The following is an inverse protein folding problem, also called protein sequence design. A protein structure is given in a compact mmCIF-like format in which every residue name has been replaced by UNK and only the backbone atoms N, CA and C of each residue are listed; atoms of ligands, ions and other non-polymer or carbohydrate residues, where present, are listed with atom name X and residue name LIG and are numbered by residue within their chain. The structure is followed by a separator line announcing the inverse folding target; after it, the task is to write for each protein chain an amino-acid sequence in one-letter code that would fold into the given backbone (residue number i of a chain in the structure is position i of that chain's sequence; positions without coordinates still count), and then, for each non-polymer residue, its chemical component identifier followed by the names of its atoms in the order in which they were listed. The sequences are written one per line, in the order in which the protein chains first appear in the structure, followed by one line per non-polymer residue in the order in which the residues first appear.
data_IF_598392082340
#
_entry.id   IF_598392082340
#
_cell.length_a   1.000
_cell.length_b   1.000
_cell.length_c   1.000
_cell.angle_alpha   90.00
_cell.angle_beta   90.00
_cell.angle_gamma   90.00
#
_symmetry.space_group_name_H-M   'P 1'
#
loop_
_entity.id
_entity.type
_entity.pdbx_description
1 polymer ?
#
# COMPACT_ATOMS: atom_id res chain seq x y z
N UNK A 1 2.52 -27.67 -15.08
CA UNK A 1 1.13 -26.80 -14.91
C UNK A 1 1.57 -25.56 -15.35
N UNK A 2 1.04 -25.03 -15.69
CA UNK A 2 0.84 -23.58 -15.42
C UNK A 2 0.84 -23.02 -14.15
N UNK A 3 1.66 -22.00 -13.70
CA UNK A 3 2.21 -22.12 -12.18
C UNK A 3 0.84 -21.00 -11.61
N UNK A 4 0.60 -19.82 -12.90
CA UNK A 4 -0.89 -18.91 -12.46
C UNK A 4 -1.80 -19.92 -12.30
N UNK A 5 -1.79 -21.18 -13.23
CA UNK A 5 -3.31 -21.79 -12.41
C UNK A 5 -2.99 -23.02 -11.48
N UNK A 6 -1.94 -23.04 -10.58
CA UNK A 6 -1.93 -23.66 -9.57
C UNK A 6 -2.04 -22.80 -8.60
N UNK A 7 -1.26 -21.82 -8.84
CA UNK A 7 -1.78 -20.44 -8.02
C UNK A 7 -2.94 -19.82 -7.56
N UNK A 8 -3.78 -19.82 -8.91
CA UNK A 8 -5.35 -20.08 -8.71
C UNK A 8 -6.29 -20.59 -8.00
N UNK A 9 -5.80 -22.01 -8.12
CA UNK A 9 -6.45 -22.93 -7.19
C UNK A 9 -5.89 -22.79 -6.01
N UNK A 10 -4.87 -22.37 -5.57
CA UNK A 10 -4.51 -22.33 -3.98
C UNK A 10 -5.15 -21.14 -3.08
N UNK A 11 -5.60 -20.05 -4.10
CA UNK A 11 -6.64 -18.85 -3.96
C UNK A 11 -7.79 -19.43 -3.66
N UNK A 12 -8.69 -20.11 -4.48
CA UNK A 12 -9.72 -20.20 -4.74
C UNK A 12 -9.96 -21.20 -3.08
N UNK A 13 -8.97 -22.25 -2.95
CA UNK A 13 -9.00 -22.86 -1.69
C UNK A 13 -9.00 -22.15 -0.42
N UNK A 14 -8.64 -21.11 -0.75
CA UNK A 14 -8.31 -20.23 0.38
C UNK A 14 -9.55 -19.50 0.56
N UNK A 15 -10.33 -18.91 -0.29
CA UNK A 15 -11.51 -18.67 -0.56
C UNK A 15 -12.86 -19.61 -0.04
N UNK A 16 -12.63 -20.52 -0.37
CA UNK A 16 -13.34 -21.77 0.32
C UNK A 16 -13.17 -22.04 1.84
N UNK A 17 -12.35 -21.80 2.26
CA UNK A 17 -11.37 -22.50 3.19
C UNK A 17 -12.15 -20.90 4.00
N UNK A 18 -11.88 -20.09 4.30
CA UNK A 18 -12.08 -18.37 4.73
C UNK A 18 -13.65 -18.41 5.02
N UNK A 19 -14.17 -18.61 4.04
CA UNK A 19 -15.85 -18.58 3.79
C UNK A 19 -16.09 -17.38 3.28
N UNK A 20 -15.27 -16.33 2.73
CA UNK A 20 -15.64 -15.11 2.37
C UNK A 20 -14.55 -15.41 0.78
N UNK A 21 -14.68 -14.16 0.14
CA UNK A 21 -14.23 -13.57 -1.48
C UNK A 21 -14.00 -11.92 -1.49
N UNK A 22 -13.30 -11.97 -2.34
CA UNK A 22 -12.28 -11.02 -2.90
C UNK A 22 -13.34 -9.55 -2.58
N UNK A 23 -14.43 -9.28 -2.48
CA UNK A 23 -15.09 -8.15 -2.42
C UNK A 23 -16.13 -8.54 -0.73
N UNK A 24 -15.61 -9.24 -0.03
CA UNK A 24 -16.03 -9.12 1.88
C UNK A 24 -14.98 -9.24 2.22
N UNK A 25 -13.91 -10.15 1.45
CA UNK A 25 -12.32 -10.38 2.61
C UNK A 25 -12.14 -9.21 3.34
N UNK A 26 -12.59 -7.38 3.11
CA UNK A 26 -11.69 -6.82 3.74
C UNK A 26 -13.03 -6.67 4.56
N UNK A 27 -14.38 -6.65 5.01
CA UNK A 27 -15.16 -6.33 6.06
C UNK A 27 -15.44 -7.28 6.83
N UNK A 28 -14.73 -8.63 7.22
CA UNK A 28 -14.16 -9.41 7.94
C UNK A 28 -12.64 -9.62 8.48
N UNK A 29 -11.62 -8.55 8.11
CA UNK A 29 -10.47 -9.10 8.08
C UNK A 29 -9.55 -9.31 9.14
N UNK A 30 -10.54 -8.52 10.50
CA UNK A 30 -10.50 -9.30 11.96
C UNK A 30 -10.15 -10.76 12.05
N UNK A 31 -10.86 -11.13 11.47
CA UNK A 31 -12.04 -12.41 11.84
C UNK A 31 -11.06 -13.25 10.65
N UNK A 32 -10.17 -13.15 9.57
CA UNK A 32 -9.92 -14.09 8.57
C UNK A 32 -8.26 -13.28 8.50
N UNK A 33 -7.51 -14.43 9.37
CA UNK A 33 -5.84 -14.38 9.47
C UNK A 33 -5.43 -15.63 8.33
N UNK A 34 -4.95 -14.73 6.68
CA UNK A 34 -4.50 -15.69 5.64
C UNK A 34 -3.46 -16.49 6.29
N UNK A 35 -2.78 -16.52 7.38
CA UNK A 35 -1.45 -17.52 7.38
C UNK A 35 -2.10 -18.74 8.17
N UNK A 36 -3.27 -19.05 8.59
CA UNK A 36 -3.60 -19.86 9.46
C UNK A 36 -4.16 -21.07 8.30
N UNK A 37 -4.17 -20.21 7.03
CA UNK A 37 -4.72 -21.27 5.94
C UNK A 37 -3.72 -22.34 5.68
N UNK A 38 -4.11 -23.96 5.96
CA UNK A 38 -3.16 -24.24 5.73
C UNK A 38 -2.46 -25.20 4.85
N UNK A 39 -2.59 -24.44 3.11
CA UNK A 39 -1.35 -24.08 2.47
C UNK A 39 -1.30 -22.53 1.78
N UNK A 40 -1.04 -21.91 3.19
CA UNK A 40 -0.11 -20.62 2.52
C UNK A 40 0.99 -20.53 2.13
N UNK A 41 1.80 -21.21 2.62
CA UNK A 41 3.17 -21.36 2.25
C UNK A 41 3.18 -21.49 0.88
N UNK A 42 2.43 -22.86 0.36
CA UNK A 42 1.94 -22.75 -0.85
C UNK A 42 1.98 -21.78 -1.42
N UNK A 43 0.64 -20.91 -1.21
CA UNK A 43 0.61 -19.48 -2.00
C UNK A 43 1.65 -18.78 -2.25
N UNK A 44 2.35 -18.82 -1.13
CA UNK A 44 3.60 -17.40 -1.36
C UNK A 44 4.68 -18.60 -2.15
N UNK A 45 4.81 -19.51 -1.78
CA UNK A 45 6.36 -19.84 -3.18
C UNK A 45 5.96 -20.28 -4.36
N UNK A 46 4.75 -19.77 -4.96
CA UNK A 46 3.71 -20.22 -6.20
C UNK A 46 3.84 -19.16 -6.25
N UNK A 47 3.07 -18.07 -5.76
CA UNK A 47 3.71 -16.44 -6.26
C UNK A 47 5.19 -16.04 -6.43
N UNK A 48 5.83 -16.33 -5.38
CA UNK A 48 7.21 -16.17 -5.89
C UNK A 48 7.83 -16.69 -7.20
N UNK A 49 7.41 -17.72 -7.32
CA UNK A 49 7.81 -18.63 -8.41
C UNK A 49 7.15 -18.19 -9.99
N UNK A 50 5.62 -17.60 -9.80
CA UNK A 50 5.61 -16.98 -10.99
C UNK A 50 6.32 -15.03 -10.92
N UNK A 51 6.34 -14.27 -9.67
CA UNK A 51 7.22 -13.45 -9.93
C UNK A 51 8.42 -13.69 -10.85
N UNK A 52 9.54 -14.59 -9.91
CA UNK A 52 10.37 -14.92 -10.65
C UNK A 52 10.80 -15.96 -11.96
N UNK A 53 10.11 -16.25 -12.16
CA UNK A 53 10.30 -17.23 -13.46
C UNK A 53 9.50 -16.57 -14.35
N UNK A 54 8.90 -15.56 -14.56
CA UNK A 54 8.37 -14.77 -15.82
C UNK A 54 9.10 -14.16 -16.70
N UNK A 55 9.90 -14.44 -17.55
CA UNK A 55 10.29 -13.90 -18.70
C UNK A 55 9.73 -12.79 -19.71
N UNK A 56 8.03 -12.97 -19.58
CA UNK A 56 7.34 -12.59 -20.61
C UNK A 56 6.75 -11.37 -19.55
N UNK A 57 5.89 -10.41 -20.41
CA UNK A 57 4.92 -9.29 -19.28
C UNK A 57 3.87 -10.12 -18.97
N UNK A 58 3.59 -9.60 -17.23
CA UNK A 58 2.49 -10.71 -17.03
C UNK A 58 1.09 -10.20 -17.52
N UNK A 59 0.46 -11.52 -17.78
CA UNK A 59 -0.71 -11.05 -18.26
C UNK A 59 -2.14 -10.73 -17.15
N UNK A 60 -3.04 -10.29 -17.40
CA UNK A 60 -3.95 -10.13 -16.69
C UNK A 60 -4.43 -10.42 -15.53
N UNK A 61 -4.28 -12.04 -15.76
CA UNK A 61 -4.77 -12.82 -14.62
C UNK A 61 -3.47 -13.10 -13.54
N UNK A 62 -2.85 -13.06 -13.96
CA UNK A 62 -1.02 -13.70 -13.31
C UNK A 62 -1.05 -11.75 -12.54
N UNK A 63 -1.60 -10.84 -13.27
CA UNK A 63 -1.29 -9.25 -12.19
C UNK A 63 -2.63 -9.66 -10.96
N UNK A 64 -3.59 -10.02 -11.35
CA UNK A 64 -4.51 -9.72 -10.83
C UNK A 64 -4.78 -11.10 -9.28
N UNK A 65 -3.83 -12.34 -9.47
CA UNK A 65 -3.34 -13.78 -8.54
C UNK A 65 -2.30 -12.49 -7.56
N UNK A 66 -0.98 -11.93 -8.06
CA UNK A 66 -0.45 -11.55 -7.17
C UNK A 66 -0.72 -9.87 -6.49
N UNK A 67 -1.53 -9.06 -7.09
CA UNK A 67 -2.33 -8.36 -6.11
C UNK A 67 -3.08 -8.72 -4.98
N UNK A 68 -4.14 -9.86 -5.21
CA UNK A 68 -4.80 -10.52 -4.47
C UNK A 68 -3.69 -10.93 -3.21
N UNK A 69 -2.53 -11.82 -3.59
CA UNK A 69 -1.72 -12.44 -2.51
C UNK A 69 -1.40 -11.30 -1.89
N UNK A 70 -0.74 -10.49 -2.53
CA UNK A 70 -0.27 -9.25 -1.78
C UNK A 70 -1.34 -8.52 -0.85
N UNK A 71 -2.76 -8.32 -0.98
CA UNK A 71 -3.86 -7.93 -0.40
C UNK A 71 -4.10 -8.77 0.65
N UNK A 72 -3.77 -10.18 1.00
CA UNK A 72 -4.08 -10.82 1.66
C UNK A 72 -2.83 -11.59 2.84
N UNK A 73 -1.54 -11.05 2.29
CA UNK A 73 -0.32 -11.19 2.94
C UNK A 73 -0.23 -10.03 3.94
N UNK A 74 -0.99 -8.75 3.49
CA UNK A 74 -1.47 -7.32 4.51
C UNK A 74 -0.05 -7.21 5.01
N UNK A 75 -0.27 -7.12 7.04
CA UNK A 75 0.91 -6.63 7.58
C UNK A 75 2.29 -7.55 7.70
N UNK A 76 2.21 -8.91 7.05
CA UNK A 76 3.20 -9.68 7.05
C UNK A 76 4.33 -9.42 5.54
N UNK A 77 3.68 -8.37 5.11
CA UNK A 77 4.95 -8.16 4.06
C UNK A 77 5.61 -8.98 3.13
N UNK A 78 5.46 -9.85 2.42
CA UNK A 78 6.12 -11.23 2.15
C UNK A 78 6.30 -10.95 0.47
N UNK A 79 5.02 -10.73 0.44
CA UNK A 79 4.97 -10.88 -1.02
C UNK A 79 5.78 -9.24 -1.21
N UNK A 80 5.12 -8.35 -0.40
CA UNK A 80 5.82 -6.98 -1.00
C UNK A 80 7.61 -7.00 -0.72
N UNK A 81 8.04 -7.81 -0.52
CA UNK A 81 9.30 -7.78 -0.13
C UNK A 81 9.91 -8.71 -1.56
N UNK A 82 8.86 -9.71 -1.59
CA UNK A 82 9.51 -10.36 -3.03
C UNK A 82 9.36 -9.44 -4.34
N UNK A 83 8.09 -8.78 -4.46
CA UNK A 83 8.22 -8.01 -5.82
C UNK A 83 9.32 -6.56 -5.63
N UNK A 84 9.74 -6.19 -3.84
CA UNK A 84 10.49 -4.89 -4.51
C UNK A 84 12.13 -5.92 -4.79
N UNK A 85 12.45 -6.94 -4.52
CA UNK A 85 13.78 -7.90 -4.67
C UNK A 85 13.63 -8.28 -5.82
N UNK A 86 12.40 -8.80 -6.78
CA UNK A 86 12.95 -9.42 -7.95
C UNK A 86 12.16 -9.24 -9.11
N UNK A 87 10.63 -8.30 -9.00
CA UNK A 87 10.00 -7.93 -9.93
C UNK A 87 11.05 -7.17 -11.16
N UNK A 88 10.52 -7.31 -12.43
CA UNK A 88 11.54 -7.14 -13.23
C UNK A 88 10.58 -5.71 -13.60
N UNK A 89 11.32 -4.22 -14.02
CA UNK A 89 10.86 -2.94 -14.52
C UNK A 89 9.22 -3.00 -15.28
N UNK A 90 9.54 -3.63 -16.38
CA UNK A 90 8.05 -3.80 -17.32
C UNK A 90 6.92 -4.37 -16.33
N UNK A 91 7.23 -5.51 -15.95
CA UNK A 91 6.31 -5.89 -14.92
C UNK A 91 6.10 -5.28 -13.46
N UNK A 92 6.61 -4.72 -13.31
CA UNK A 92 6.67 -3.10 -12.02
C UNK A 92 5.80 -1.97 -12.53
N UNK A 93 5.78 -1.98 -13.67
CA UNK A 93 4.92 -0.94 -14.32
C UNK A 93 3.65 -1.43 -14.64
N UNK A 94 3.20 -2.45 -14.94
CA UNK A 94 1.96 -3.70 -15.83
C UNK A 94 1.40 -3.48 -14.10
N UNK A 95 2.35 -4.21 -13.32
CA UNK A 95 1.40 -4.38 -11.72
C UNK A 95 1.01 -2.90 -10.94
N UNK A 96 1.63 -1.74 -10.97
CA UNK A 96 1.30 -0.51 -10.22
C UNK A 96 0.36 0.32 -11.11
N UNK A 97 -0.36 0.18 -12.69
CA UNK A 97 -1.13 0.37 -12.93
C UNK A 97 -2.49 -0.12 -12.89
N UNK A 98 -2.23 -1.29 -12.41
CA UNK A 98 -3.57 -2.25 -12.02
C UNK A 98 -3.69 -2.14 -10.41
N UNK A 99 -2.94 -2.31 -9.67
CA UNK A 99 -2.42 -2.48 -8.33
C UNK A 99 -2.95 -0.67 -7.50
N UNK A 100 -2.95 0.78 -7.79
CA UNK A 100 -3.52 2.07 -7.56
C UNK A 100 -4.64 1.50 -7.88
N UNK A 101 -5.54 0.90 -8.26
CA UNK A 101 -7.05 0.86 -8.50
C UNK A 101 -7.63 -0.34 -7.79
N UNK A 102 -7.08 -1.63 -7.09
CA UNK A 102 -6.95 -3.08 -6.95
C UNK A 102 -8.41 -2.88 -5.78
N UNK A 103 -9.21 -3.18 -5.92
CA UNK A 103 -10.46 -3.90 -4.91
C UNK A 103 -10.16 -3.50 -3.68
N UNK A 104 -9.09 -4.21 -3.06
CA UNK A 104 -8.56 -4.51 -1.69
C UNK A 104 -7.61 -3.21 -0.97
N UNK A 105 -8.18 -2.24 -0.23
CA UNK A 105 -7.46 -1.59 0.17
C UNK A 105 -6.18 -2.35 0.43
N UNK A 106 -6.36 -3.56 1.18
CA UNK A 106 -4.70 -4.08 1.63
C UNK A 106 -3.88 -4.12 0.62
N UNK A 107 -4.49 -4.42 -0.39
CA UNK A 107 -3.21 -4.41 -1.82
C UNK A 107 -2.85 -3.09 -2.03
N UNK A 108 -3.99 -2.10 -2.03
CA UNK A 108 -3.36 -0.60 -2.46
C UNK A 108 -2.66 0.26 -1.70
N UNK A 109 -2.33 -0.15 -0.44
CA UNK A 109 -1.77 0.63 0.80
C UNK A 109 0.11 0.12 0.69
N UNK A 110 0.25 -1.17 0.39
CA UNK A 110 0.94 -2.27 -0.24
C UNK A 110 1.65 -1.27 -1.44
N UNK A 111 0.92 -1.14 -2.57
CA UNK A 111 1.43 -0.48 -3.92
C UNK A 111 1.68 0.69 -3.71
N UNK A 112 1.81 1.65 -2.27
CA UNK A 112 2.15 2.73 -2.15
C UNK A 112 3.44 2.47 -1.52
N UNK A 113 3.24 1.46 -0.59
CA UNK A 113 4.23 1.60 0.04
C UNK A 113 5.91 0.76 -0.70
N UNK A 114 5.68 -0.24 -1.74
CA UNK A 114 6.01 -0.08 -2.61
C UNK A 114 6.86 0.41 -3.55
N UNK A 115 5.51 1.51 -4.14
CA UNK A 115 6.41 2.83 -4.77
C UNK A 115 6.99 3.77 -3.77
N UNK A 116 7.30 3.98 -2.55
CA UNK A 116 7.83 4.47 -1.83
C UNK A 116 9.30 3.90 -1.43
N UNK A 117 9.42 2.17 -1.82
CA UNK A 117 10.88 1.58 -1.18
C UNK A 117 11.64 1.91 -2.92
N UNK A 118 11.13 1.61 -3.99
CA UNK A 118 11.69 1.77 -5.43
C UNK A 118 11.96 3.15 -5.62
N UNK A 119 12.08 3.87 -5.26
CA UNK A 119 12.83 5.40 -4.91
C UNK A 119 12.96 5.91 -6.31
N UNK A 120 11.42 5.70 -7.33
CA UNK A 120 11.87 5.75 -8.95
C UNK A 120 10.51 7.13 -8.72
N UNK A 121 10.89 8.39 -8.96
CA UNK A 121 9.78 9.32 -9.81
C UNK A 121 9.41 9.19 -11.17
N UNK A 122 9.55 8.18 -12.06
CA UNK A 122 8.60 7.74 -12.56
C UNK A 122 7.34 7.56 -12.33
N UNK A 123 6.95 7.39 -10.53
CA UNK A 123 5.96 6.55 -10.49
C UNK A 123 5.42 7.75 -9.97
N UNK A 124 5.72 9.14 -9.82
CA UNK A 124 5.01 9.76 -8.79
C UNK A 124 3.78 10.01 -8.85
N UNK A 125 2.93 10.21 -10.15
CA UNK A 125 1.64 10.39 -10.71
C UNK A 125 1.18 8.82 -9.96
N UNK A 126 1.24 7.66 -9.81
CA UNK A 126 0.41 6.63 -9.47
C UNK A 126 0.38 6.88 -7.90
N UNK A 127 1.63 7.55 -7.29
CA UNK A 127 1.34 7.99 -5.50
C UNK A 127 0.41 9.26 -5.49
N UNK A 128 0.33 9.74 -6.68
CA UNK A 128 -1.06 10.54 -6.20
C UNK A 128 -2.13 10.33 -6.70
N UNK A 129 -2.52 9.15 -7.14
CA UNK A 129 -3.69 8.68 -7.25
C UNK A 129 -3.76 8.13 -6.03
N UNK A 130 -2.80 7.30 -5.09
CA UNK A 130 -3.28 6.65 -3.69
C UNK A 130 -3.30 7.67 -2.53
N UNK A 131 -2.69 9.13 -2.54
CA UNK A 131 -2.63 10.27 -1.76
C UNK A 131 -4.42 10.55 -1.79
N UNK A 132 -5.36 10.21 -2.70
CA UNK A 132 -6.98 10.64 -2.84
C UNK A 132 -7.61 9.43 -2.46
N UNK A 133 -6.97 8.28 -2.26
CA UNK A 133 -8.04 6.97 -1.74
C UNK A 133 -8.88 7.18 -1.31
N UNK A 134 -10.13 6.41 -1.15
CA UNK A 134 -11.19 6.54 -0.19
C UNK A 134 -11.32 5.89 1.28
N UNK A 135 -9.79 5.20 1.56
CA UNK A 135 -9.57 4.53 2.62
C UNK A 135 -8.68 5.27 2.97
N UNK A 136 -8.54 5.88 4.11
CA UNK A 136 -7.69 6.95 5.08
C UNK A 136 -6.44 6.04 5.67
N UNK A 137 -5.90 4.62 5.63
CA UNK A 137 -4.77 3.49 5.63
C UNK A 137 -4.11 4.14 4.28
N UNK A 138 -5.02 3.68 3.16
CA UNK A 138 -3.92 4.07 2.11
C UNK A 138 -3.74 5.18 1.74
N UNK A 139 -4.40 6.32 2.08
CA UNK A 139 -4.05 7.69 2.21
C UNK A 139 -2.89 8.30 2.58
N UNK A 140 -2.66 7.68 4.07
CA UNK A 140 -1.82 7.78 5.25
C UNK A 140 -0.19 6.89 4.55
N UNK A 141 -0.66 5.94 3.77
CA UNK A 141 0.82 4.91 3.65
C UNK A 141 0.98 5.78 2.73
N UNK A 142 0.56 6.40 1.18
CA UNK A 142 0.95 6.77 0.38
C UNK A 142 1.50 8.59 0.24
N UNK A 143 1.02 9.19 1.57
CA UNK A 143 1.79 10.56 2.13
C UNK A 143 2.64 10.52 2.70
N UNK A 144 3.39 8.88 3.43
CA UNK A 144 4.44 8.60 4.14
C UNK A 144 5.38 8.08 3.02
N UNK A 145 4.71 7.27 1.71
CA UNK A 145 5.64 7.05 0.94
C UNK A 145 6.04 8.31 -0.05
N UNK A 146 5.54 9.39 -0.41
CA UNK A 146 5.49 10.26 -0.89
C UNK A 146 6.65 11.22 -0.26
N UNK A 147 6.47 11.07 0.73
CA UNK A 147 7.33 11.89 1.87
C UNK A 147 8.99 11.72 1.65
N UNK A 148 9.01 10.32 1.38
CA UNK A 148 10.45 9.40 0.91
C UNK A 148 10.52 9.77 -0.44
N UNK A 149 9.66 10.01 -1.44
CA UNK A 149 10.01 9.66 -2.81
C UNK A 149 10.49 11.21 -3.02
N UNK A 150 9.49 12.10 -3.02
CA UNK A 150 9.21 13.55 -3.35
C UNK A 150 8.83 14.34 -2.24
N UNK A 151 9.66 14.72 -1.13
CA UNK A 151 9.72 15.60 0.08
C UNK A 151 8.66 16.90 -0.62
N UNK A 152 9.47 17.34 -1.52
CA UNK A 152 8.57 19.08 -2.05
C UNK A 152 7.07 18.19 -2.11
N UNK A 153 6.82 17.67 -3.17
CA UNK A 153 5.20 16.91 -3.36
C UNK A 153 4.41 16.91 -1.58
N UNK A 154 5.05 15.77 -1.41
CA UNK A 154 4.76 15.47 -0.04
C UNK A 154 4.27 16.66 1.50
N UNK A 155 5.14 17.58 1.26
CA UNK A 155 4.66 19.10 2.34
C UNK A 155 3.32 19.72 1.53
N UNK A 156 3.77 19.95 0.39
CA UNK A 156 2.46 20.45 -0.15
C UNK A 156 1.44 19.74 0.27
N UNK A 157 1.01 18.32 -0.29
CA UNK A 157 0.42 17.36 -0.01
C UNK A 157 0.00 17.57 1.38
N UNK A 158 0.69 17.88 2.56
CA UNK A 158 0.53 17.56 3.95
C UNK A 158 -0.14 19.01 4.23
N UNK A 159 0.06 20.08 4.17
CA UNK A 159 -0.27 21.48 4.06
C UNK A 159 -2.08 21.37 3.91
N UNK A 160 -2.47 20.22 2.92
CA UNK A 160 -3.86 20.73 2.53
C UNK A 160 -4.60 19.69 3.61
N UNK A 161 -3.72 18.99 4.22
CA UNK A 161 -4.27 17.55 4.94
C UNK A 161 -3.92 18.04 6.39
N UNK A 162 -3.46 18.89 7.11
CA UNK A 162 -3.15 19.49 8.44
C UNK A 162 -4.64 19.62 9.10
N UNK A 163 -6.19 19.91 8.53
CA UNK A 163 -7.15 20.09 9.13
C UNK A 163 -8.21 18.98 8.62
N UNK A 164 -7.89 17.49 7.91
CA UNK A 164 -8.60 16.54 7.81
C UNK A 164 -9.37 16.06 8.84
N UNK A 165 -10.61 15.53 8.59
CA UNK A 165 -11.47 15.03 9.94
C UNK A 165 -10.73 13.78 10.50
N UNK A 166 -9.52 13.19 9.83
CA UNK A 166 -9.15 12.16 10.28
C UNK A 166 -7.19 12.17 11.32
N UNK A 167 -8.00 12.05 12.62
CA UNK A 167 -6.68 12.40 13.31
C UNK A 167 -5.06 11.85 13.24
N UNK A 168 -5.26 10.71 12.15
CA UNK A 168 -3.50 10.06 12.12
C UNK A 168 -3.56 10.49 10.43
N UNK A 169 -4.45 11.25 9.74
CA UNK A 169 -4.28 12.05 8.33
C UNK A 169 -3.47 13.50 9.02
N UNK A 170 -4.00 14.13 9.93
CA UNK A 170 -3.62 15.14 10.18
C UNK A 170 -2.16 15.06 11.28
N UNK A 171 -2.03 14.24 11.26
CA UNK A 171 -0.44 13.31 12.42
C UNK A 171 0.59 13.13 11.51
N UNK A 172 0.05 12.59 10.45
CA UNK A 172 1.20 12.52 9.22
C UNK A 172 1.88 13.90 8.86
N UNK A 173 0.44 14.48 8.29
CA UNK A 173 0.90 15.69 8.11
C UNK A 173 1.99 16.90 8.42
N UNK A 174 1.50 16.53 10.07
CA UNK A 174 2.57 17.88 10.87
C UNK A 174 3.64 17.12 11.13
N UNK A 175 3.59 15.75 11.42
CA UNK A 175 5.07 14.86 11.20
C UNK A 175 5.81 15.45 9.90
N UNK A 176 5.75 15.33 8.74
CA UNK A 176 6.22 15.55 7.54
C UNK A 176 6.90 16.88 7.13
N UNK A 177 5.66 17.98 7.83
CA UNK A 177 6.26 19.84 7.83
C UNK A 177 6.77 19.70 8.96
N UNK A 178 7.19 19.22 9.93
CA UNK A 178 7.73 19.41 11.10
C UNK A 178 9.14 19.07 10.73
N UNK A 179 9.18 18.05 9.89
CA UNK A 179 10.77 17.11 9.45
C UNK A 179 10.98 18.16 8.26
N UNK A 180 10.33 18.66 7.39
CA UNK A 180 10.86 19.97 6.43
C UNK A 180 11.20 20.99 6.66
N UNK A 181 12.87 21.01 6.45
CA UNK A 181 13.92 22.25 6.99
C UNK A 181 13.26 23.32 5.81
N UNK A 182 12.42 23.18 4.88
CA UNK A 182 12.15 24.48 4.03
C UNK A 182 10.67 25.28 4.88
N UNK A 183 10.07 24.59 5.94
CA UNK A 183 8.40 24.77 6.63
C UNK A 183 8.99 25.81 7.88
N UNK A 184 8.49 27.10 7.66
CA UNK A 184 8.34 27.95 8.62
C UNK A 184 7.57 27.54 9.97
N UNK A 185 8.21 26.83 10.87
CA UNK A 185 7.19 25.97 12.14
C UNK A 185 6.27 26.96 12.96
N UNK A 186 6.63 28.18 13.26
CA UNK A 186 5.68 29.47 13.79
C UNK A 186 4.26 29.19 12.88
N UNK A 187 4.85 29.12 11.41
CA UNK A 187 3.04 29.49 10.68
C UNK A 187 2.48 28.12 10.71
N UNK A 188 3.47 26.60 10.51
CA UNK A 188 2.91 25.87 10.53
C UNK A 188 1.80 25.33 11.89
N UNK A 189 2.71 26.08 13.33
CA UNK A 189 1.86 25.90 14.68
C UNK A 189 0.65 26.60 14.68
N UNK A 190 0.60 27.80 14.27
CA UNK A 190 -0.40 28.73 14.06
C UNK A 190 -1.75 28.38 13.14
N UNK A 191 -1.20 27.60 12.27
CA UNK A 191 -2.43 26.79 11.80
C UNK A 191 -2.85 25.72 12.08
N UNK A 192 -2.66 25.11 12.96
CA UNK A 192 -2.84 23.82 13.85
C UNK A 192 -3.25 24.66 15.32
N UNK A 193 -3.05 26.06 15.91
CA UNK A 193 -3.33 26.87 16.99
C UNK A 193 -5.11 25.56 17.31
N UNK A 194 -5.58 25.45 16.60
CA UNK A 194 -7.08 25.07 17.25
C UNK A 194 -7.04 23.22 17.18
N UNK A 195 -5.65 22.61 16.90
CA UNK A 195 -5.56 21.06 17.21
C UNK A 195 -5.96 20.28 18.83
N UNK A 196 -6.66 19.45 18.73
CA UNK A 196 -7.18 19.18 20.12
C UNK A 196 -6.82 17.62 19.99
N UNK A 197 -6.17 17.21 19.11
CA UNK A 197 -5.47 15.55 19.37
C UNK A 197 -4.59 15.87 19.99
N UNK A 198 -4.23 14.66 21.53
CA UNK A 198 -3.37 14.46 22.33
C UNK A 198 -2.20 14.05 21.52
N UNK A 199 -2.39 13.23 20.85
CA UNK A 199 -1.31 12.45 20.03
C UNK A 199 0.11 13.90 19.14
N UNK A 200 -0.60 14.48 18.32
CA UNK A 200 -0.45 15.61 17.66
C UNK A 200 0.66 16.83 18.85
N UNK A 201 -0.35 16.84 19.73
CA UNK A 201 -0.29 18.16 20.80
C UNK A 201 1.25 18.11 21.85
N UNK A 202 1.25 16.44 21.76
CA UNK A 202 2.73 15.69 22.34
C UNK A 202 3.54 15.92 21.31
N UNK A 203 3.62 16.13 20.02
CA UNK A 203 4.35 15.88 18.87
C UNK A 203 4.83 17.61 18.49
N UNK A 204 3.95 18.57 19.54
CA UNK A 204 4.25 20.14 19.06
C UNK A 204 5.01 20.72 20.15
N UNK A 205 5.27 20.15 21.34
CA UNK A 205 5.99 20.18 22.48
C UNK A 205 7.41 19.70 22.20
#
# INVERSE_FOLDING_TARGET
MNIAHQLNKEVDGFWNWSGVNMLSVESVSYEVDATLYPDWEKIIELTDRLISSTTHAFLENEITLILTVLGLDNEVEDILSLLEQKISYDNFRLLIGEGVKFPLYHTRWQIAELLGRKDDHSFTEHLIILLNDKNKYVERRALNSMARLNSTIASKEAYKRLTDKDEMIRYVSFSILKEDPSVNKDHLYYKMKNETSELILNEMN
#
